data_IF_629082550033
#
_entry.id   IF_629082550033
#
_cell.length_a   1.000
_cell.length_b   1.000
_cell.length_c   1.000
_cell.angle_alpha   90.00
_cell.angle_beta   90.00
_cell.angle_gamma   90.00
#
_symmetry.space_group_name_H-M   'P 1'
#
loop_
_entity.id
_entity.type
_entity.pdbx_description
1 polymer ?
#
# COMPACT_ATOMS: atom_id res chain seq x y z
N UNK A 1 4.35 13.37 -16.79
CA UNK A 1 4.85 12.91 -14.82
C UNK A 1 3.27 12.54 -14.42
N UNK A 2 3.12 11.84 -13.34
CA UNK A 2 2.44 11.83 -12.47
C UNK A 2 2.83 11.62 -11.05
N UNK A 3 1.54 12.14 -10.45
CA UNK A 3 1.75 12.33 -8.67
C UNK A 3 0.63 12.00 -8.02
N UNK A 4 1.04 11.00 -7.08
CA UNK A 4 0.01 10.61 -5.92
C UNK A 4 0.20 10.98 -4.89
N UNK A 5 -1.30 10.91 -4.06
CA UNK A 5 -1.35 11.36 -2.81
C UNK A 5 -2.41 10.63 -2.30
N UNK A 6 -1.82 10.21 -0.97
CA UNK A 6 -2.44 9.21 -0.12
C UNK A 6 -2.16 9.34 1.03
N UNK A 7 -3.31 8.79 1.95
CA UNK A 7 -3.60 9.73 3.52
C UNK A 7 -2.85 8.68 4.37
N UNK A 8 -2.93 7.47 3.51
CA UNK A 8 -1.93 6.41 4.54
C UNK A 8 -0.84 5.38 3.17
N UNK A 9 -0.27 4.64 3.93
CA UNK A 9 0.85 3.85 2.70
C UNK A 9 1.29 2.69 4.00
N UNK A 10 1.35 1.50 3.01
CA UNK A 10 1.93 0.12 3.99
C UNK A 10 2.76 -0.75 3.19
N UNK A 11 3.85 -0.89 3.59
CA UNK A 11 4.71 -1.60 2.79
C UNK A 11 5.79 -3.46 4.17
N UNK A 12 6.08 -4.13 3.05
CA UNK A 12 6.86 -5.04 4.17
C UNK A 12 7.72 -4.63 4.52
N UNK A 13 8.21 -5.02 6.19
CA UNK A 13 9.07 -4.64 6.76
C UNK A 13 9.93 -5.89 6.80
N UNK A 14 11.59 -5.42 6.89
CA UNK A 14 12.69 -6.85 7.54
C UNK A 14 13.66 -6.06 8.34
N UNK A 15 14.08 -7.16 9.31
CA UNK A 15 14.78 -6.89 10.03
C UNK A 15 16.45 -7.65 9.31
N UNK A 16 17.94 -7.01 9.49
CA UNK A 16 18.86 -7.71 8.66
C UNK A 16 19.98 -6.74 9.70
N UNK A 17 20.61 -7.60 9.79
CA UNK A 17 22.10 -6.90 11.03
C UNK A 17 21.81 -6.12 11.43
N UNK A 18 20.60 -5.82 12.31
CA UNK A 18 20.12 -4.89 13.36
C UNK A 18 19.52 -3.72 12.74
N UNK A 19 19.58 -3.93 11.26
CA UNK A 19 18.95 -2.55 10.69
C UNK A 19 17.09 -3.10 9.94
N UNK A 20 16.62 -1.73 9.59
CA UNK A 20 15.14 -2.14 9.28
C UNK A 20 15.38 -1.76 7.90
N UNK A 21 14.51 -2.46 6.79
CA UNK A 21 14.72 -2.53 5.29
C UNK A 21 13.37 -2.51 5.41
N UNK A 22 12.60 -1.66 4.14
CA UNK A 22 11.45 -1.64 3.49
C UNK A 22 11.66 -2.54 2.00
N UNK A 23 10.26 -3.41 1.69
CA UNK A 23 10.32 -3.97 0.59
C UNK A 23 8.85 -3.30 -0.22
N UNK A 24 9.72 -1.81 -1.01
CA UNK A 24 8.05 -1.29 -1.67
C UNK A 24 8.53 -1.14 -3.43
N UNK A 25 8.20 -2.15 -3.88
CA UNK A 25 8.28 -1.90 -5.61
C UNK A 25 7.60 -1.16 -5.88
N UNK A 26 6.68 -0.18 -5.48
CA UNK A 26 6.03 1.22 -5.97
C UNK A 26 7.15 2.48 -5.94
N UNK A 27 8.01 2.28 -4.98
CA UNK A 27 8.66 3.22 -4.56
C UNK A 27 9.97 3.08 -5.16
N UNK A 28 10.81 1.83 -5.20
CA UNK A 28 12.39 1.01 -5.37
C UNK A 28 12.06 -0.10 -5.86
N UNK A 29 12.18 -0.45 -7.51
CA UNK A 29 11.83 -1.78 -7.80
C UNK A 29 13.02 -3.06 -7.54
N UNK A 30 14.23 -2.55 -7.69
CA UNK A 30 15.51 -3.15 -7.53
C UNK A 30 16.10 -3.41 -6.07
N UNK A 31 15.94 -2.93 -5.35
CA UNK A 31 16.58 -3.18 -3.88
C UNK A 31 15.74 -2.88 -2.73
N UNK A 32 15.39 -3.47 -1.66
CA UNK A 32 15.02 -2.62 -0.10
C UNK A 32 15.68 -1.55 0.45
N UNK A 33 15.10 -0.66 1.06
CA UNK A 33 15.27 0.65 1.23
C UNK A 33 15.71 0.74 2.82
N UNK A 34 16.47 1.23 3.41
CA UNK A 34 16.49 1.29 4.49
C UNK A 34 15.24 2.10 5.14
N UNK A 35 14.29 1.80 5.97
CA UNK A 35 13.13 2.47 6.53
C UNK A 35 13.42 4.19 6.45
N UNK A 36 14.33 4.92 6.82
CA UNK A 36 14.70 6.06 7.38
C UNK A 36 14.49 6.55 5.53
N UNK A 37 15.66 6.13 4.75
CA UNK A 37 15.15 6.58 3.05
C UNK A 37 13.67 6.31 2.40
N UNK A 38 13.23 5.10 2.61
CA UNK A 38 11.86 4.64 2.21
C UNK A 38 11.08 5.93 2.81
N UNK A 39 11.14 6.38 3.76
CA UNK A 39 10.08 7.34 4.60
C UNK A 39 10.55 8.64 4.05
N UNK A 40 11.69 9.09 3.17
CA UNK A 40 12.05 10.49 3.18
C UNK A 40 11.81 10.55 1.22
N UNK A 41 11.13 9.45 1.02
CA UNK A 41 10.47 9.11 -0.30
C UNK A 41 9.03 9.89 -0.49
N UNK A 42 8.37 9.59 0.39
CA UNK A 42 6.82 9.79 0.93
C UNK A 42 6.47 10.94 1.23
N UNK A 43 7.15 11.69 2.21
CA UNK A 43 6.76 13.38 2.96
C UNK A 43 8.07 14.16 2.64
N UNK A 44 7.37 15.43 2.13
CA UNK A 44 8.99 16.48 2.53
C UNK A 44 9.97 16.33 3.74
N UNK A 45 9.12 16.43 4.70
CA UNK A 45 9.87 16.68 6.48
C UNK A 45 9.46 15.47 7.19
N UNK A 46 10.15 14.32 7.24
CA UNK A 46 10.08 13.02 7.68
C UNK A 46 10.00 13.00 9.06
N UNK A 47 10.35 14.12 9.57
CA UNK A 47 10.52 14.33 11.16
C UNK A 47 8.94 14.91 11.86
N UNK A 48 8.58 15.62 10.71
CA UNK A 48 6.82 16.30 10.88
C UNK A 48 6.06 15.88 10.46
N UNK A 49 6.22 15.34 9.86
CA UNK A 49 4.91 15.10 8.88
C UNK A 49 4.94 13.12 8.71
N UNK A 50 5.50 12.39 9.25
CA UNK A 50 5.48 11.09 8.86
C UNK A 50 4.71 10.70 10.48
N UNK A 51 4.11 9.78 10.77
CA UNK A 51 3.88 8.78 11.57
C UNK A 51 3.89 7.69 11.56
N UNK A 52 4.60 6.59 11.89
CA UNK A 52 4.41 5.34 11.53
C UNK A 52 4.52 4.11 12.61
N UNK A 53 3.54 3.27 12.33
CA UNK A 53 3.57 1.84 13.02
C UNK A 53 4.41 1.10 12.39
N UNK A 54 4.63 -0.04 13.44
CA UNK A 54 5.48 -1.13 12.97
C UNK A 54 4.76 -2.11 13.34
N UNK A 55 4.20 -3.06 12.77
CA UNK A 55 3.87 -4.17 13.36
C UNK A 55 3.27 -5.75 12.94
N UNK A 56 2.85 -6.76 13.41
CA UNK A 56 3.33 -7.65 13.26
C UNK A 56 2.59 -8.26 11.45
N UNK A 57 2.86 -8.86 10.83
CA UNK A 57 2.47 -9.36 9.80
C UNK A 57 1.12 -9.34 9.59
N UNK A 58 0.08 -9.61 10.23
CA UNK A 58 -0.97 -9.70 10.29
C UNK A 58 -2.07 -8.39 10.27
N UNK A 59 -0.88 -7.05 10.60
CA UNK A 59 -1.55 -5.93 10.47
C UNK A 59 -1.81 -5.20 8.88
N UNK A 60 -2.32 -5.36 8.03
CA UNK A 60 -2.36 -4.59 6.98
C UNK A 60 -3.34 -2.87 6.58
N UNK A 61 -4.36 -2.92 6.85
CA UNK A 61 -4.87 -2.25 7.61
C UNK A 61 -4.54 -0.47 7.97
N UNK A 62 -4.87 0.65 7.84
CA UNK A 62 -5.20 1.66 9.13
C UNK A 62 -5.58 1.30 10.57
N UNK A 63 -6.48 1.18 10.31
CA UNK A 63 -7.66 0.31 11.21
C UNK A 63 -7.17 -0.86 12.18
N UNK A 64 -5.94 -2.02 11.70
CA UNK A 64 -5.65 -2.94 12.19
C UNK A 64 -5.08 -2.74 13.62
N UNK A 65 -5.35 -3.80 14.60
CA UNK A 65 -4.99 -4.03 15.70
C UNK A 65 -3.02 -4.41 15.38
N UNK A 66 -2.34 -3.54 15.76
CA UNK A 66 -1.14 -4.38 15.96
C UNK A 66 -0.60 -5.02 17.05
N UNK A 67 -1.58 -5.06 18.17
CA UNK A 67 -1.37 -6.21 19.06
C UNK A 67 -2.22 -7.64 18.94
N UNK A 68 -2.82 -7.52 17.73
CA UNK A 68 -3.41 -9.09 17.33
C UNK A 68 -2.54 -9.83 17.17
N UNK A 69 -2.54 -10.56 17.88
CA UNK A 69 -1.73 -12.85 17.59
C UNK A 69 -2.82 -13.26 16.60
N UNK A 70 -4.33 -13.13 16.41
CA UNK A 70 -5.00 -13.37 15.44
C UNK A 70 -4.85 -13.30 14.61
N UNK A 71 -5.53 -13.98 13.14
CA UNK A 71 -5.78 -13.23 12.00
C UNK A 71 -7.33 -12.89 11.87
N UNK A 72 -7.58 -11.65 12.07
CA UNK A 72 -9.02 -11.38 11.75
C UNK A 72 -8.91 -11.19 10.29
N UNK A 73 -9.40 -11.74 9.30
CA UNK A 73 -8.83 -11.49 7.86
C UNK A 73 -10.77 -11.26 8.14
N UNK A 74 -10.56 -10.03 6.79
CA UNK A 74 -11.87 -9.59 6.34
C UNK A 74 -12.64 -10.73 5.74
N UNK A 75 -13.94 -10.94 6.17
CA UNK A 75 -15.19 -11.34 5.19
C UNK A 75 -14.97 -11.20 4.04
N UNK A 76 -15.06 -11.73 2.86
CA UNK A 76 -15.25 -11.74 1.93
C UNK A 76 -16.48 -10.85 1.15
N UNK A 77 -17.41 -10.25 2.10
CA UNK A 77 -18.20 -9.24 1.92
C UNK A 77 -17.29 -8.03 2.51
N UNK A 78 -16.70 -8.00 3.44
CA UNK A 78 -15.93 -6.54 4.00
C UNK A 78 -14.67 -6.46 2.74
N UNK A 79 -13.79 -7.33 2.05
CA UNK A 79 -12.97 -7.29 1.06
C UNK A 79 -13.57 -6.66 0.42
N UNK A 80 -14.60 -7.31 -0.49
CA UNK A 80 -15.57 -7.02 -1.37
C UNK A 80 -16.13 -5.25 -1.66
N UNK A 81 -15.89 -4.88 0.20
CA UNK A 81 -16.55 -3.50 0.07
C UNK A 81 -15.35 -2.61 0.51
N UNK A 82 -14.38 -3.13 0.59
CA UNK A 82 -13.12 -2.36 0.42
C UNK A 82 -12.57 -1.67 -0.66
N UNK A 83 -12.98 -2.88 -1.80
CA UNK A 83 -12.04 -3.10 -3.29
C UNK A 83 -12.83 -2.37 -4.17
N UNK A 84 -14.22 -2.04 -3.28
CA UNK A 84 -15.14 -1.78 -4.69
C UNK A 84 -14.93 -0.34 -5.32
N UNK A 85 -14.15 0.66 -4.33
CA UNK A 85 -13.95 2.18 -4.87
C UNK A 85 -12.91 2.44 -5.69
N UNK A 86 -12.03 1.45 -4.93
CA UNK A 86 -10.69 1.75 -5.76
C UNK A 86 -10.87 1.29 -7.15
N UNK A 87 -11.31 -0.04 -7.57
CA UNK A 87 -11.92 -0.68 -8.98
C UNK A 87 -12.56 0.26 -9.84
N UNK A 88 -13.43 1.30 -9.10
CA UNK A 88 -14.42 2.33 -9.77
C UNK A 88 -13.36 3.00 -10.42
N UNK A 89 -12.24 3.80 -9.30
CA UNK A 89 -11.71 4.21 -9.69
C UNK A 89 -10.66 4.12 -10.94
N UNK A 90 -9.98 3.11 -10.72
CA UNK A 90 -9.00 2.68 -11.53
C UNK A 90 -9.50 2.48 -13.08
N UNK A 91 -10.81 2.14 -13.26
CA UNK A 91 -11.25 2.53 -14.90
C UNK A 91 -11.51 3.70 -15.02
N UNK A 92 -11.61 4.56 -14.47
CA UNK A 92 -11.99 5.78 -14.56
C UNK A 92 -10.37 6.01 -14.80
N UNK A 93 -9.23 5.44 -14.26
CA UNK A 93 -7.90 6.04 -14.78
C UNK A 93 -7.32 5.33 -15.93
N UNK A 94 -7.59 4.35 -16.12
CA UNK A 94 -7.39 3.41 -17.19
C UNK A 94 -8.14 4.79 -18.50
N UNK A 95 -9.38 4.59 -18.78
CA UNK A 95 -10.19 5.69 -19.77
C UNK A 95 -9.60 7.38 -19.69
N UNK A 96 -8.79 7.89 -18.39
CA UNK A 96 -8.19 9.26 -18.48
C UNK A 96 -6.63 8.75 -19.49
N UNK A 97 -6.14 7.81 -19.28
CA UNK A 97 -5.07 7.13 -20.03
C UNK A 97 -5.30 6.95 -21.49
N UNK A 98 -6.71 7.23 -22.19
CA UNK A 98 -6.89 5.87 -23.48
C UNK A 98 -6.53 4.76 -23.58
N UNK A 99 -6.94 4.02 -22.17
CA UNK A 99 -6.48 2.80 -22.27
C UNK A 99 -8.25 2.16 -22.18
N UNK A 100 -8.09 0.58 -22.80
CA UNK A 100 -9.57 0.40 -22.53
C UNK A 100 -9.87 -0.55 -21.15
N UNK A 101 -10.44 -0.10 -20.44
CA UNK A 101 -11.12 -0.60 -18.87
C UNK A 101 -11.27 -1.59 -18.99
N UNK A 102 -12.12 -2.20 -19.70
CA UNK A 102 -12.71 -3.94 -20.10
C UNK A 102 -12.20 -4.49 -20.55
N UNK A 103 -11.47 -4.22 -21.77
CA UNK A 103 -10.33 -5.19 -21.95
C UNK A 103 -9.03 -5.43 -21.02
N UNK A 104 -8.71 -4.63 -20.34
CA UNK A 104 -7.75 -5.22 -18.69
C UNK A 104 -7.98 -5.33 -17.30
N UNK A 105 -9.38 -4.51 -17.11
CA UNK A 105 -9.87 -5.46 -16.00
C UNK A 105 -11.08 -6.26 -15.74
N UNK A 106 -11.61 -6.03 -17.27
CA UNK A 106 -12.69 -7.33 -17.33
C UNK A 106 -13.19 -7.03 -16.20
N UNK A 107 -14.67 -8.09 -15.89
CA UNK A 107 -15.37 -8.71 -14.55
C UNK A 107 -14.13 -9.27 -13.47
N UNK A 108 -13.89 -9.49 -13.67
CA UNK A 108 -12.76 -10.29 -12.60
C UNK A 108 -10.95 -9.78 -12.59
N UNK A 109 -11.00 -8.12 -12.10
CA UNK A 109 -9.86 -7.81 -11.96
C UNK A 109 -8.71 -8.86 -11.54
N UNK A 110 -7.52 -8.68 -11.02
CA UNK A 110 -6.20 -9.09 -10.68
C UNK A 110 -6.00 -9.23 -9.76
N UNK A 111 -7.16 -8.29 -8.73
CA UNK A 111 -7.26 -8.21 -7.08
C UNK A 111 -8.16 -8.68 -6.22
#
# INVERSE_FOLDING_TARGET
SGSVSWWYHVAVIIRHQGKAFVIDPSLEVTSPLELADWVKLQVPKPSQDAQLAICTGNSYGPNSNCAAEENELLSDAEAAHEISDYLSYERRNLEKLGRDSQAELGDNPPW
#
